data_IF_642633592374
#
_entry.id   IF_642633592374
#
_cell.length_a   1.000
_cell.length_b   1.000
_cell.length_c   1.000
_cell.angle_alpha   90.00
_cell.angle_beta   90.00
_cell.angle_gamma   90.00
#
_symmetry.space_group_name_H-M   'P 1'
#
loop_
_entity.id
_entity.type
_entity.pdbx_description
1 polymer ?
#
# COMPACT_ATOMS: atom_id res chain seq x y z
N UNK A 1 -4.83 0.46 40.75
CA UNK A 1 -5.70 -0.14 39.18
C UNK A 1 -5.47 -1.11 38.62
N UNK A 2 -6.14 -2.16 39.16
CA UNK A 2 -6.61 -3.70 38.89
C UNK A 2 -7.35 -3.47 37.29
N UNK A 3 -6.38 -4.46 36.40
CA UNK A 3 -7.06 -5.07 35.56
C UNK A 3 -7.70 -5.86 35.66
N UNK A 4 -9.24 -5.30 35.40
CA UNK A 4 -10.01 -6.19 35.07
C UNK A 4 -10.23 -7.22 33.70
N UNK A 5 -10.32 -8.57 34.28
CA UNK A 5 -9.63 -9.76 33.17
C UNK A 5 -10.62 -9.35 31.79
N UNK A 6 -10.36 -8.79 30.88
CA UNK A 6 -10.81 -8.63 29.16
C UNK A 6 -11.45 -10.34 29.15
N UNK A 7 -12.35 -11.11 28.66
CA UNK A 7 -12.33 -12.14 27.85
C UNK A 7 -11.64 -11.89 26.60
N UNK A 8 -10.76 -11.95 25.76
CA UNK A 8 -9.84 -11.96 24.71
C UNK A 8 -10.44 -13.23 23.95
N UNK A 9 -10.72 -13.16 23.03
CA UNK A 9 -11.08 -14.55 21.36
C UNK A 9 -9.72 -13.70 20.40
N UNK A 10 -9.58 -14.60 19.68
CA UNK A 10 -8.47 -14.42 18.98
C UNK A 10 -9.32 -14.00 17.80
N UNK A 11 -9.05 -13.13 16.75
CA UNK A 11 -9.40 -12.75 15.45
C UNK A 11 -8.50 -12.82 13.99
N UNK A 12 -9.32 -13.54 12.90
CA UNK A 12 -8.19 -13.30 11.87
C UNK A 12 -9.35 -12.61 10.91
N UNK A 13 -9.27 -11.30 9.92
CA UNK A 13 -9.85 -10.35 9.56
C UNK A 13 -9.67 -10.05 7.95
N UNK A 14 -9.94 -10.32 7.05
CA UNK A 14 -9.37 -10.06 5.40
C UNK A 14 -10.29 -8.83 5.25
N UNK A 15 -10.34 -8.28 3.96
CA UNK A 15 -11.06 -7.28 3.61
C UNK A 15 -9.50 -6.22 2.98
N UNK A 16 -10.59 -4.80 2.50
CA UNK A 16 -9.90 -3.85 1.73
C UNK A 16 -9.74 -2.99 3.34
N UNK A 17 -8.76 -1.97 2.98
CA UNK A 17 -8.19 -0.92 3.56
C UNK A 17 -8.94 0.77 3.46
N UNK A 18 -10.16 0.63 3.96
CA UNK A 18 -10.69 2.18 3.27
C UNK A 18 -10.07 3.66 4.20
N UNK A 19 -9.64 3.69 5.74
CA UNK A 19 -9.15 4.35 6.11
C UNK A 19 -7.97 4.10 6.84
N UNK A 20 -6.92 5.16 7.26
CA UNK A 20 -5.74 5.01 8.27
C UNK A 20 -6.14 5.85 9.24
N UNK A 21 -5.78 6.34 10.43
CA UNK A 21 -5.84 6.94 11.09
C UNK A 21 -4.34 6.79 11.87
N UNK A 22 -3.48 8.00 11.49
CA UNK A 22 -2.43 8.24 11.71
C UNK A 22 -2.19 9.43 12.88
N UNK A 23 -1.71 8.69 13.90
CA UNK A 23 -0.93 9.73 14.71
C UNK A 23 0.60 10.32 14.98
N UNK A 24 0.75 11.89 15.17
CA UNK A 24 1.94 12.07 15.25
C UNK A 24 2.91 12.03 14.04
N UNK A 25 2.21 12.12 12.67
CA UNK A 25 2.88 12.09 11.88
C UNK A 25 2.70 10.55 10.78
N UNK A 26 3.60 10.00 12.07
CA UNK A 26 4.04 8.27 11.13
C UNK A 26 3.57 7.31 11.92
N UNK A 27 2.83 7.68 12.92
CA UNK A 27 2.03 6.34 14.05
C UNK A 27 0.70 5.87 13.46
N UNK A 28 0.61 4.65 12.85
CA UNK A 28 -0.71 4.00 12.22
C UNK A 28 -1.26 3.72 13.61
N UNK A 29 -2.56 4.52 14.11
CA UNK A 29 -3.00 4.03 15.89
C UNK A 29 -4.42 3.39 15.32
N UNK A 30 -5.35 3.53 14.28
CA UNK A 30 -6.36 2.77 13.86
C UNK A 30 -6.03 2.17 12.35
N UNK A 31 -7.18 1.22 11.81
CA UNK A 31 -6.97 1.09 10.10
C UNK A 31 -8.35 0.90 10.26
N UNK A 32 -9.11 1.48 9.34
CA UNK A 32 -10.50 0.77 9.10
C UNK A 32 -9.93 -0.16 7.90
N UNK A 33 -11.06 -1.42 8.04
CA UNK A 33 -11.15 -2.15 7.01
C UNK A 33 -12.37 -2.61 6.75
N UNK A 34 -13.10 -2.57 5.56
CA UNK A 34 -13.94 -3.19 4.50
C UNK A 34 -14.05 -4.58 4.03
N UNK A 35 -14.86 -5.53 4.84
CA UNK A 35 -14.78 -6.81 4.27
C UNK A 35 -15.65 -6.84 3.23
N UNK A 36 -15.16 -8.26 1.92
CA UNK A 36 -16.10 -8.70 0.70
C UNK A 36 -17.28 -8.69 1.36
N UNK A 37 -18.07 -8.71 2.45
CA UNK A 37 -19.55 -8.90 2.77
C UNK A 37 -20.10 -7.53 3.36
N UNK A 38 -19.41 -6.35 2.72
CA UNK A 38 -19.65 -4.76 3.12
C UNK A 38 -19.65 -4.28 4.81
N UNK A 39 -19.39 -5.65 5.90
CA UNK A 39 -19.31 -5.09 6.87
C UNK A 39 -17.81 -4.52 7.23
N UNK A 40 -17.65 -3.84 7.94
CA UNK A 40 -16.28 -2.54 8.46
C UNK A 40 -16.24 -2.12 9.98
N UNK A 41 -14.61 -2.72 10.14
CA UNK A 41 -14.53 -2.59 11.16
C UNK A 41 -13.29 -1.43 11.56
N UNK A 42 -13.37 -0.87 12.64
CA UNK A 42 -12.02 -0.06 12.93
C UNK A 42 -11.12 -0.77 14.20
N UNK A 43 -10.18 -1.38 13.34
CA UNK A 43 -9.10 -1.98 13.84
C UNK A 43 -7.95 -1.63 14.76
N UNK A 44 -7.19 -1.57 15.77
CA UNK A 44 -6.73 -1.00 16.74
C UNK A 44 -5.13 -1.49 16.29
N UNK A 45 -4.05 -0.44 16.07
CA UNK A 45 -2.96 -1.15 15.70
C UNK A 45 -2.14 -1.40 16.70
N UNK A 46 -1.69 -2.55 17.48
CA UNK A 46 -0.80 -2.74 18.43
C UNK A 46 0.91 -1.70 18.31
N UNK A 47 1.24 -1.33 19.92
CA UNK A 47 2.58 -0.21 19.54
C UNK A 47 3.52 -0.94 19.11
N UNK A 48 4.02 -1.91 18.92
CA UNK A 48 4.93 -2.30 18.21
C UNK A 48 5.26 -2.68 16.76
N UNK A 49 3.62 -2.46 16.21
CA UNK A 49 3.88 -2.14 14.32
C UNK A 49 3.55 -0.68 14.04
N UNK A 50 3.08 -0.18 14.76
CA UNK A 50 2.63 1.34 14.26
C UNK A 50 3.30 2.30 13.45
N UNK A 51 5.16 1.87 13.22
CA UNK A 51 5.81 2.77 12.92
C UNK A 51 6.00 1.92 11.66
N UNK A 52 5.52 1.08 10.81
CA UNK A 52 6.04 -0.48 9.88
C UNK A 52 5.25 0.06 8.31
N UNK A 53 4.06 0.68 9.03
CA UNK A 53 2.83 0.38 8.09
C UNK A 53 2.59 2.00 7.79
N UNK A 54 3.21 3.29 7.89
CA UNK A 54 2.23 4.78 7.36
C UNK A 54 2.32 4.65 6.23
N UNK A 55 2.82 4.19 5.43
CA UNK A 55 3.52 4.40 3.84
C UNK A 55 3.04 3.21 3.16
N UNK A 56 2.52 2.18 3.91
CA UNK A 56 2.01 0.47 2.92
C UNK A 56 0.60 0.63 3.36
N UNK A 57 -0.09 0.62 4.51
CA UNK A 57 -1.56 1.27 4.35
C UNK A 57 -1.84 2.03 4.02
N UNK A 58 -2.29 2.33 2.73
CA UNK A 58 -3.41 3.06 1.82
C UNK A 58 -4.40 2.25 0.89
N UNK A 59 -5.59 3.38 1.22
CA UNK A 59 -6.76 2.92 0.80
C UNK A 59 -6.96 2.19 -0.14
N UNK A 60 -8.18 0.94 -0.34
CA UNK A 60 -8.15 -0.23 -1.79
C UNK A 60 -7.31 -1.04 -1.16
N UNK A 61 -6.42 -0.66 -0.54
CA UNK A 61 -4.85 -2.13 -0.53
C UNK A 61 -5.95 -3.44 0.15
N UNK A 62 -5.80 -4.44 -0.37
CA UNK A 62 -6.03 -5.88 0.42
C UNK A 62 -5.24 -5.79 1.66
N UNK A 63 -5.57 -6.41 2.70
CA UNK A 63 -5.62 -6.74 3.82
C UNK A 63 -6.08 -7.69 4.86
N UNK A 64 -4.92 -8.67 5.10
CA UNK A 64 -5.25 -10.02 6.55
C UNK A 64 -4.41 -9.24 7.43
N UNK A 65 -5.34 -9.09 8.82
CA UNK A 65 -5.09 -8.63 9.89
C UNK A 65 -5.40 -9.87 11.14
N UNK A 66 -4.54 -10.00 11.56
CA UNK A 66 -4.76 -10.93 13.09
C UNK A 66 -4.38 -10.64 14.64
N UNK A 67 -5.57 -10.59 15.40
CA UNK A 67 -5.48 -9.86 16.44
C UNK A 67 -6.23 -10.65 17.70
N UNK A 68 -6.36 -9.93 18.46
CA UNK A 68 -6.70 -10.06 20.21
C UNK A 68 -8.37 -9.03 19.55
N UNK A 69 -9.63 -9.56 19.98
CA UNK A 69 -11.23 -8.70 19.81
C UNK A 69 -11.20 -9.13 21.98
N UNK A 70 -11.65 -7.81 22.82
CA UNK A 70 -11.63 -8.00 23.78
C UNK A 70 -13.16 -7.11 24.30
N UNK A 71 -14.32 -7.75 24.22
CA UNK A 71 -15.62 -7.15 24.51
C UNK A 71 -15.41 -6.23 25.92
N UNK A 72 -15.65 -5.14 26.00
CA UNK A 72 -15.55 -3.96 26.78
C UNK A 72 -17.14 -4.65 27.96
N UNK A 73 -16.71 -5.01 29.13
CA UNK A 73 -18.07 -5.73 30.20
C UNK A 73 -18.62 -4.22 30.56
N UNK A 74 -18.50 -2.86 30.20
CA UNK A 74 -19.86 -1.75 31.11
C UNK A 74 -20.23 -1.34 29.15
N UNK A 75 -19.78 -1.49 28.37
CA UNK A 75 -20.81 -1.00 27.31
C UNK A 75 -20.91 -2.26 25.56
N UNK A 76 -20.57 -2.98 25.78
CA UNK A 76 -21.00 -4.49 24.85
C UNK A 76 -19.92 -4.53 23.83
N UNK A 77 -19.25 -3.29 23.37
CA UNK A 77 -18.21 -2.91 22.59
C UNK A 77 -17.05 -4.24 22.11
N UNK A 78 -16.98 -4.70 20.81
CA UNK A 78 -15.80 -4.84 21.05
C UNK A 78 -14.84 -4.21 20.20
N UNK A 79 -13.47 -4.40 21.31
CA UNK A 79 -12.60 -3.66 21.10
C UNK A 79 -11.33 -4.72 19.94
N UNK A 80 -11.43 -4.50 18.92
CA UNK A 80 -10.54 -5.02 17.88
C UNK A 80 -9.08 -4.37 18.07
N UNK A 81 -8.07 -5.54 18.00
CA UNK A 81 -6.16 -4.91 18.19
C UNK A 81 -5.47 -5.84 17.52
N UNK A 82 -5.04 -5.73 16.56
CA UNK A 82 -4.39 -6.30 15.80
C UNK A 82 -2.75 -6.64 16.19
N UNK A 83 -2.21 -7.32 16.27
CA UNK A 83 -0.85 -8.29 16.40
C UNK A 83 -0.08 -8.19 15.51
N UNK A 84 -0.91 -8.70 14.40
CA UNK A 84 0.07 -9.53 13.07
C UNK A 84 -0.68 -8.13 11.68
N UNK A 85 -0.13 -7.63 10.78
CA UNK A 85 -0.86 -7.20 9.53
C UNK A 85 0.20 -7.31 8.53
N UNK A 86 -0.74 -8.40 7.29
CA UNK A 86 -0.38 -8.98 6.31
C UNK A 86 -0.81 -8.03 4.72
N UNK A 87 -0.32 -7.07 4.13
CA UNK A 87 -0.81 -7.05 3.11
C UNK A 87 -1.20 -7.54 2.14
N UNK A 88 -1.78 -7.80 1.13
CA UNK A 88 -1.89 -8.31 -0.09
C UNK A 88 -1.66 -7.11 -1.36
N UNK A 89 -0.92 -7.74 -2.07
CA UNK A 89 -0.51 -6.40 -3.30
C UNK A 89 -0.74 -7.55 -4.67
N UNK A 90 -1.80 -8.96 -4.53
CA UNK A 90 -1.37 -9.63 -5.68
C UNK A 90 -2.75 -8.88 -6.80
N UNK A 91 -3.50 -7.75 -5.78
CA UNK A 91 -4.97 -7.30 -6.52
C UNK A 91 -4.35 -5.60 -6.75
N UNK A 92 -3.92 -5.12 -7.34
CA UNK A 92 -3.66 -3.94 -8.02
C UNK A 92 -3.97 -3.63 -9.23
N UNK A 93 -5.22 -4.64 -9.27
CA UNK A 93 -5.34 -4.54 -11.06
C UNK A 93 -7.18 -3.99 -10.92
N UNK A 94 -7.72 -2.94 -10.94
CA UNK A 94 -8.51 -2.45 -11.57
C UNK A 94 -10.03 -2.70 -10.32
N UNK A 95 -10.52 -1.29 -9.91
CA UNK A 95 -11.28 -1.00 -10.26
C UNK A 95 -11.52 0.48 -10.02
N UNK A 96 -11.44 1.75 -10.38
CA UNK A 96 -12.00 2.39 -10.28
C UNK A 96 -13.54 2.79 -10.00
N UNK A 97 -13.91 4.01 -9.90
CA UNK A 97 -15.55 4.39 -9.90
C UNK A 97 -16.35 4.27 -8.69
N UNK A 98 -17.50 4.63 -8.13
CA UNK A 98 -18.32 5.72 -9.28
C UNK A 98 -18.31 7.32 -8.16
N UNK A 99 -18.14 7.94 -9.05
CA UNK A 99 -18.71 9.36 -8.30
C UNK A 99 -20.03 8.97 -9.28
N UNK A 100 -21.30 10.00 -8.08
CA UNK A 100 -22.52 10.41 -8.29
C UNK A 100 -22.97 10.68 -9.73
N UNK A 101 -23.64 10.30 -10.30
CA UNK A 101 -24.86 10.20 -11.43
C UNK A 101 -25.91 11.37 -10.82
N UNK A 102 -26.21 12.44 -11.15
CA UNK A 102 -27.28 13.06 -11.13
C UNK A 102 -28.30 12.22 -12.51
N UNK A 103 -29.70 12.02 -11.58
CA UNK A 103 -31.17 11.60 -12.40
C UNK A 103 -31.64 12.62 -13.15
N UNK A 104 -31.94 11.88 -14.63
CA UNK A 104 -33.50 12.66 -15.19
C UNK A 104 -32.38 13.70 -15.78
N UNK A 105 -32.51 13.76 -17.42
CA UNK A 105 -33.91 13.24 -18.88
C UNK A 105 -32.94 13.61 -19.77
N UNK A 106 -33.64 12.91 -21.16
CA UNK A 106 -33.97 11.49 -20.93
C UNK A 106 -33.95 11.40 -22.84
N UNK A 107 -34.63 10.11 -22.82
CA UNK A 107 -35.55 9.90 -24.42
C UNK A 107 -34.83 9.87 -26.14
N UNK A 108 -33.76 9.19 -26.52
CA UNK A 108 -33.80 8.54 -27.74
C UNK A 108 -32.86 7.95 -28.17
N UNK A 109 -33.01 7.09 -29.14
CA UNK A 109 -33.46 5.81 -29.55
C UNK A 109 -33.63 5.02 -30.72
N UNK A 110 -33.25 3.90 -31.00
CA UNK A 110 -33.18 3.00 -32.04
C UNK A 110 -31.59 3.20 -32.84
N UNK A 111 -31.17 1.51 -33.33
CA UNK A 111 -31.55 0.66 -33.21
C UNK A 111 -30.78 -0.55 -32.76
N UNK A 112 -30.93 -2.34 -33.14
CA UNK A 112 -30.00 -2.87 -32.66
C UNK A 112 -29.28 -3.35 -33.79
N UNK A 113 -28.23 -3.88 -34.26
CA UNK A 113 -28.07 -5.39 -34.58
C UNK A 113 -26.47 -5.36 -34.69
N UNK A 114 -25.00 -6.32 -34.91
CA UNK A 114 -25.62 -7.64 -34.83
C UNK A 114 -24.22 -8.26 -34.07
N UNK A 115 -24.15 -9.86 -34.21
CA UNK A 115 -22.87 -10.24 -33.65
C UNK A 115 -21.77 -10.76 -34.39
N UNK A 116 -20.64 -10.38 -33.86
CA UNK A 116 -19.09 -11.08 -34.45
C UNK A 116 -18.20 -10.83 -33.55
N UNK A 117 -17.39 -12.04 -33.55
CA UNK A 117 -15.96 -11.87 -33.04
C UNK A 117 -15.24 -12.78 -34.45
N UNK A 118 -13.89 -11.84 -34.99
CA UNK A 118 -12.84 -12.61 -34.33
C UNK A 118 -11.67 -12.05 -34.50
N UNK A 119 -10.51 -13.14 -33.83
CA UNK A 119 -9.37 -12.63 -33.58
C UNK A 119 -8.61 -12.40 -34.84
N UNK A 120 -7.50 -11.42 -34.52
CA UNK A 120 -6.52 -12.02 -35.17
C UNK A 120 -5.11 -10.26 -34.51
N UNK A 121 -3.88 -10.83 -34.32
CA UNK A 121 -2.64 -9.94 -33.68
C UNK A 121 -2.90 -8.46 -34.25
N UNK A 122 -2.31 -7.43 -34.03
CA UNK A 122 -2.03 -6.01 -34.61
C UNK A 122 -0.87 -5.20 -33.41
N UNK A 123 0.14 -4.40 -33.70
CA UNK A 123 1.03 -4.09 -33.22
C UNK A 123 0.79 -2.66 -32.71
N UNK A 124 0.60 -2.57 -31.29
CA UNK A 124 1.49 -1.24 -30.62
C UNK A 124 1.24 0.20 -31.48
N UNK A 125 1.00 1.00 -30.60
CA UNK A 125 1.11 3.07 -30.73
C UNK A 125 -0.31 3.88 -30.75
N UNK A 126 -0.35 4.34 -29.74
CA UNK A 126 -0.75 5.85 -29.27
C UNK A 126 -1.12 6.01 -27.58
N UNK A 127 -1.06 6.51 -26.95
CA UNK A 127 -0.60 7.93 -27.37
C UNK A 127 -1.52 9.36 -27.17
N UNK A 128 -2.27 9.31 -25.84
CA UNK A 128 -3.13 10.47 -25.21
C UNK A 128 -2.33 10.23 -23.92
N UNK A 129 -2.22 11.15 -23.05
CA UNK A 129 -1.47 12.44 -22.78
C UNK A 129 -3.27 13.59 -22.40
N UNK A 130 -3.27 13.64 -21.19
CA UNK A 130 -3.69 14.76 -20.13
C UNK A 130 -2.93 14.49 -18.77
N UNK A 131 -2.19 14.96 -18.29
CA UNK A 131 -1.58 16.68 -18.42
C UNK A 131 -3.09 17.80 -17.27
N UNK A 132 -2.26 18.13 -16.15
CA UNK A 132 -3.06 18.74 -15.22
C UNK A 132 -2.24 18.32 -13.69
N UNK A 133 -1.01 18.47 -13.09
CA UNK A 133 -0.84 19.60 -12.35
C UNK A 133 -2.03 20.26 -10.82
N UNK A 134 -0.85 20.21 -10.05
CA UNK A 134 -0.03 20.83 -10.06
C UNK A 134 0.94 20.69 -8.15
N UNK A 135 2.34 20.37 -8.11
CA UNK A 135 2.82 20.24 -6.61
C UNK A 135 3.81 20.31 -6.65
N UNK A 136 5.01 21.67 -7.77
CA UNK A 136 5.89 21.97 -7.52
C UNK A 136 6.73 21.84 -6.08
N UNK A 137 7.33 20.95 -5.51
CA UNK A 137 8.80 20.92 -5.11
C UNK A 137 9.71 20.32 -6.08
N UNK A 138 10.78 21.19 -5.67
CA UNK A 138 11.86 21.03 -6.90
C UNK A 138 12.95 20.14 -5.51
N UNK A 139 12.05 18.86 -5.54
CA UNK A 139 12.63 17.74 -4.63
C UNK A 139 13.66 17.49 -5.13
N UNK A 140 15.45 17.19 -4.30
CA UNK A 140 16.81 16.39 -4.36
C UNK A 140 16.34 15.23 -5.03
N UNK A 141 16.68 14.31 -5.88
CA UNK A 141 16.58 13.17 -6.18
C UNK A 141 17.34 11.84 -4.65
N UNK A 142 16.38 11.09 -4.40
CA UNK A 142 16.94 10.27 -3.28
C UNK A 142 18.34 9.41 -3.75
N UNK A 143 18.64 9.40 -2.52
CA UNK A 143 20.00 9.04 -2.71
C UNK A 143 19.95 7.60 -2.13
N UNK A 144 20.80 6.48 -2.91
CA UNK A 144 20.98 5.22 -1.86
C UNK A 144 22.92 5.23 -2.02
N UNK A 145 22.86 4.96 -1.09
CA UNK A 145 24.70 5.00 -0.50
C UNK A 145 25.32 3.57 -0.73
N UNK A 146 26.55 3.34 -1.57
CA UNK A 146 27.14 1.95 -1.45
C UNK A 146 28.03 2.06 -1.42
N UNK A 147 29.02 1.33 -0.48
CA UNK A 147 30.54 1.14 0.54
C UNK A 147 31.21 0.30 -0.71
N UNK A 148 31.89 0.82 -1.61
CA UNK A 148 32.80 0.09 -2.47
C UNK A 148 33.91 -0.25 -2.13
N UNK A 149 34.63 -0.16 -0.34
CA UNK A 149 36.00 -1.05 -0.08
C UNK A 149 35.77 -2.62 -0.54
N UNK A 150 37.27 -2.76 -0.42
CA UNK A 150 37.08 -4.00 -0.87
C UNK A 150 36.79 -5.28 -0.17
N UNK A 151 36.53 -4.74 0.86
CA UNK A 151 35.82 -5.55 2.30
C UNK A 151 34.12 -6.03 2.52
N UNK A 152 33.48 -4.40 1.64
CA UNK A 152 32.27 -4.57 1.23
C UNK A 152 32.00 -5.51 -0.01
N UNK A 153 33.22 -5.03 -1.07
CA UNK A 153 32.78 -5.73 -2.01
C UNK A 153 32.83 -7.29 -2.22
N UNK A 154 33.67 -7.74 -1.26
CA UNK A 154 33.85 -9.36 -0.98
C UNK A 154 32.96 -9.82 -0.43
N UNK A 155 31.81 -8.57 0.39
CA UNK A 155 30.55 -9.66 1.03
C UNK A 155 29.66 -9.40 -0.08
N UNK A 156 29.75 -9.24 -1.59
CA UNK A 156 28.65 -8.91 -2.54
C UNK A 156 28.27 -7.71 -2.15
N UNK A 157 28.69 -6.25 -1.77
CA UNK A 157 28.20 -4.87 -2.42
C UNK A 157 28.46 -4.66 -3.90
N UNK A 158 29.07 -4.95 -4.45
CA UNK A 158 28.73 -5.18 -5.85
C UNK A 158 28.13 -5.69 -6.54
N UNK A 159 27.63 -6.53 -5.75
CA UNK A 159 25.63 -7.86 -6.62
C UNK A 159 24.85 -6.90 -6.00
N UNK A 160 25.02 -6.26 -5.10
CA UNK A 160 23.64 -5.50 -4.39
C UNK A 160 23.68 -4.05 -5.33
N UNK A 161 24.91 -3.63 -5.34
CA UNK A 161 24.84 -2.61 -6.23
C UNK A 161 24.29 -2.81 -7.89
N UNK A 162 24.55 -3.70 -8.56
CA UNK A 162 23.91 -4.45 -9.94
C UNK A 162 22.19 -4.30 -9.85
N UNK A 163 21.68 -4.99 -8.62
CA UNK A 163 20.57 -5.80 -8.20
C UNK A 163 19.85 -4.46 -7.88
N UNK A 164 20.25 -3.26 -7.34
CA UNK A 164 19.42 -2.20 -7.29
C UNK A 164 19.13 -1.40 -8.41
N UNK A 165 20.19 -1.22 -9.73
CA UNK A 165 20.18 -0.52 -10.49
C UNK A 165 19.41 -1.55 -11.94
N UNK A 166 19.58 -2.85 -11.67
CA UNK A 166 17.97 -2.95 -12.47
C UNK A 166 16.83 -3.13 -11.96
N UNK A 167 16.55 -3.18 -10.74
CA UNK A 167 15.05 -2.85 -10.15
C UNK A 167 14.63 -1.34 -10.08
N UNK A 168 15.79 -0.42 -10.48
CA UNK A 168 15.64 0.76 -10.71
C UNK A 168 15.18 1.48 -12.09
N UNK A 169 15.64 0.31 -13.27
CA UNK A 169 15.36 0.42 -14.34
C UNK A 169 14.09 -0.37 -14.89
N UNK A 170 13.91 -1.25 -14.19
CA UNK A 170 12.50 -2.20 -14.43
C UNK A 170 11.14 -1.30 -14.29
N UNK A 171 11.55 -0.58 -13.40
CA UNK A 171 10.39 0.53 -12.80
C UNK A 171 10.67 1.99 -13.52
N UNK A 172 11.38 2.46 -14.09
CA UNK A 172 11.52 3.39 -14.73
C UNK A 172 12.04 4.85 -13.19
N UNK A 173 12.82 4.15 -12.57
CA UNK A 173 12.58 4.79 -11.18
C UNK A 173 14.20 5.76 -10.94
N UNK A 174 14.99 5.75 -12.24
CA UNK A 174 16.38 6.06 -12.59
C UNK A 174 16.07 7.90 -12.46
N UNK A 175 15.11 8.37 -12.85
CA UNK A 175 15.06 9.63 -12.35
C UNK A 175 14.84 10.39 -11.53
N UNK A 176 13.87 9.42 -10.22
CA UNK A 176 13.75 10.06 -8.98
C UNK A 176 14.79 9.67 -7.70
N UNK A 177 15.61 8.33 -8.36
CA UNK A 177 16.34 7.57 -7.64
C UNK A 177 17.63 7.89 -7.85
N UNK A 178 18.69 7.77 -7.37
CA UNK A 178 20.46 7.65 -7.70
C UNK A 178 20.99 6.88 -6.86
N UNK A 179 22.07 5.97 -7.53
CA UNK A 179 22.88 4.82 -6.43
C UNK A 179 24.24 5.96 -6.60
N UNK A 180 24.84 6.13 -5.34
CA UNK A 180 25.79 7.11 -5.02
C UNK A 180 27.07 5.82 -4.49
N UNK A 181 27.69 5.34 -5.14
CA UNK A 181 28.87 5.14 -4.98
C UNK A 181 30.01 5.62 -3.86
N UNK A 182 30.41 5.17 -2.90
CA UNK A 182 30.64 5.75 -1.35
C UNK A 182 31.99 4.77 -0.81
N UNK A 183 33.45 5.76 -0.21
CA UNK A 183 33.95 5.09 0.73
C UNK A 183 33.54 4.21 1.67
N UNK A 184 34.21 3.95 2.76
CA UNK A 184 33.69 3.57 4.33
C UNK A 184 33.09 3.97 4.54
N UNK A 185 31.63 4.20 5.64
CA UNK A 185 31.02 5.01 6.21
C UNK A 185 30.91 4.24 7.60
N UNK A 186 32.14 3.66 7.92
CA UNK A 186 32.12 2.72 9.13
C UNK A 186 30.73 1.78 9.72
N UNK A 187 29.94 2.28 9.19
CA UNK A 187 28.48 1.52 9.39
C UNK A 187 27.88 0.43 9.53
N UNK A 188 29.13 -0.53 8.64
CA UNK A 188 28.65 -2.42 8.53
C UNK A 188 29.84 -2.98 9.19
N UNK A 189 29.98 -2.24 11.02
CA UNK A 189 30.37 -3.22 11.89
C UNK A 189 29.68 -2.86 13.26
N UNK A 190 28.68 -4.36 13.09
CA UNK A 190 28.18 -4.99 14.25
C UNK A 190 29.74 -5.85 14.52
#
# INVERSE_FOLDING_TARGET
>A
MSKLKKHQKKFSLEGKVQEVTIKDGYKVKYVHVETPAGNNYVVKVAKRLRRNFSSVLIPGLGVKMTGEMAVCKKTGEEELKAFKIIPDFSKNATEPCQNQILGLLEKSSTQLTELKLPEIEGICSKSQKISGANAKCAGKKAQILVCQKSDCQKRGAGKVCQALSEALSDRGLQDQVTIKKTGCLKKCKA
#
